data_IF_243112719583
#
_entry.id   IF_243112719583
#
_cell.length_a   1.000
_cell.length_b   1.000
_cell.length_c   1.000
_cell.angle_alpha   90.00
_cell.angle_beta   90.00
_cell.angle_gamma   90.00
#
_symmetry.space_group_name_H-M   'P 1'
#
loop_
_entity.id
_entity.type
_entity.pdbx_description
1 polymer ?
#
# COMPACT_ATOMS: atom_id res chain seq x y z
N UNK A 1 -6.84 -8.44 8.82
CA UNK A 1 -6.01 -8.30 10.14
C UNK A 1 -5.07 -9.26 10.08
N UNK A 2 -5.32 -10.57 10.30
CA UNK A 2 -4.09 -11.82 10.38
C UNK A 2 -3.11 -11.90 10.01
N UNK A 3 -3.00 -11.23 8.64
CA UNK A 3 -1.74 -11.65 7.72
C UNK A 3 -1.07 -10.40 8.08
N UNK A 4 -1.50 -8.91 8.50
CA UNK A 4 -0.56 -7.99 8.77
C UNK A 4 -0.01 -8.25 10.06
N UNK A 5 -0.80 -9.01 10.97
CA UNK A 5 0.08 -9.12 12.49
C UNK A 5 1.10 -10.22 12.27
N UNK A 6 0.83 -10.78 11.58
CA UNK A 6 1.62 -12.10 11.08
C UNK A 6 3.02 -11.51 9.94
N UNK A 7 2.83 -10.54 9.40
CA UNK A 7 3.89 -10.26 8.60
C UNK A 7 4.73 -8.99 9.82
N UNK A 8 4.16 -8.03 10.33
CA UNK A 8 4.62 -6.88 11.57
C UNK A 8 4.71 -7.68 13.04
N UNK A 9 4.71 -9.05 12.86
CA UNK A 9 5.09 -8.96 14.32
C UNK A 9 4.26 -8.40 15.51
N UNK A 10 3.00 -7.79 15.39
CA UNK A 10 2.32 -6.86 16.14
C UNK A 10 1.03 -7.66 16.15
N UNK A 11 0.54 -7.34 17.76
CA UNK A 11 -0.79 -7.54 18.07
C UNK A 11 -1.89 -6.34 18.55
N UNK A 12 -2.94 -6.67 18.01
CA UNK A 12 -3.81 -5.68 18.48
C UNK A 12 -3.48 -4.30 17.86
N UNK A 13 -4.44 -2.83 17.81
CA UNK A 13 -3.99 -1.97 17.63
C UNK A 13 -3.06 -0.83 18.32
N UNK A 14 -3.33 -0.80 19.65
CA UNK A 14 -2.69 -0.18 20.24
C UNK A 14 -2.09 -1.32 21.31
N UNK A 15 -1.94 -2.52 21.48
CA UNK A 15 -1.32 -3.88 21.94
C UNK A 15 -2.42 -5.07 21.78
N UNK A 16 -2.03 -6.13 22.83
CA UNK A 16 -2.79 -7.07 23.00
C UNK A 16 -3.54 -7.17 24.18
N UNK A 17 -4.03 -5.92 24.94
CA UNK A 17 -4.68 -5.34 25.76
C UNK A 17 -5.74 -5.26 24.96
N UNK A 18 -6.38 -4.99 23.75
CA UNK A 18 -7.12 -4.38 23.24
C UNK A 18 -8.06 -5.67 23.04
N UNK A 19 -7.75 -7.08 22.84
CA UNK A 19 -8.11 -8.28 23.13
C UNK A 19 -9.48 -8.77 24.19
N UNK A 20 -8.30 -8.42 25.39
CA UNK A 20 -8.98 -8.44 26.72
C UNK A 20 -10.25 -7.82 26.98
N UNK A 21 -9.79 -6.17 26.33
CA UNK A 21 -10.78 -5.27 26.82
C UNK A 21 -11.80 -5.30 26.01
N UNK A 22 -12.16 -6.06 24.80
CA UNK A 22 -13.11 -6.40 24.02
C UNK A 22 -14.09 -7.79 24.15
N UNK A 23 -13.50 -8.57 25.36
CA UNK A 23 -14.20 -9.67 25.44
C UNK A 23 -13.70 -11.25 24.18
N UNK A 24 -12.80 -10.41 23.33
CA UNK A 24 -12.37 -11.11 22.39
C UNK A 24 -11.16 -12.20 22.67
N UNK A 25 -11.05 -12.95 22.56
CA UNK A 25 -9.77 -13.97 22.69
C UNK A 25 -8.75 -13.72 21.28
N UNK A 26 -7.46 -14.05 21.86
CA UNK A 26 -6.50 -13.19 20.75
C UNK A 26 -6.62 -14.43 19.55
N UNK A 27 -6.42 -13.73 18.54
CA UNK A 27 -6.22 -14.37 16.83
C UNK A 27 -5.11 -15.02 17.02
N UNK A 28 -5.06 -16.24 16.38
CA UNK A 28 -3.66 -17.42 16.20
C UNK A 28 -2.62 -16.68 15.79
N UNK A 29 -2.78 -15.35 14.68
CA UNK A 29 -1.90 -14.76 14.44
C UNK A 29 -1.05 -13.47 15.30
N UNK A 30 -1.47 -13.27 16.46
CA UNK A 30 -0.65 -12.61 17.39
C UNK A 30 0.15 -13.89 17.95
N UNK A 31 0.25 -15.04 17.77
CA UNK A 31 1.34 -15.62 18.24
C UNK A 31 2.31 -15.85 17.67
N UNK A 32 4.15 -16.10 17.74
CA UNK A 32 5.21 -16.77 17.27
C UNK A 32 4.60 -18.46 16.66
N UNK A 33 5.23 -18.98 16.33
CA UNK A 33 5.36 -20.16 15.75
C UNK A 33 5.77 -20.70 16.86
N UNK A 34 5.33 -21.43 17.60
CA UNK A 34 5.93 -22.62 18.81
C UNK A 34 5.68 -21.51 19.97
N UNK A 35 5.31 -20.31 20.40
CA UNK A 35 4.76 -19.42 21.64
C UNK A 35 4.16 -19.11 21.88
N UNK A 36 3.67 -19.47 23.30
CA UNK A 36 1.90 -18.87 23.89
C UNK A 36 2.49 -17.48 24.60
N UNK A 37 3.46 -16.82 24.15
CA UNK A 37 3.74 -15.43 24.43
C UNK A 37 3.26 -14.56 23.20
N UNK A 38 2.52 -13.65 23.31
CA UNK A 38 1.17 -13.43 22.31
C UNK A 38 2.74 -11.80 22.06
N UNK A 39 2.71 -11.32 20.76
CA UNK A 39 3.13 -10.31 20.60
C UNK A 39 2.79 -8.90 21.53
N UNK A 40 3.79 -8.03 21.72
CA UNK A 40 3.56 -6.78 23.11
C UNK A 40 3.88 -5.66 22.26
N UNK A 41 3.84 -5.70 21.18
CA UNK A 41 3.94 -4.44 20.17
C UNK A 41 2.40 -4.35 19.30
N UNK A 42 1.50 -3.05 19.72
CA UNK A 42 0.59 -2.75 18.67
C UNK A 42 1.34 -2.29 17.35
N UNK A 43 0.25 -2.41 16.49
CA UNK A 43 0.07 -3.08 14.94
C UNK A 43 -0.24 -1.16 14.59
N UNK A 44 -0.77 -0.76 15.46
CA UNK A 44 -1.22 0.91 14.95
C UNK A 44 0.78 1.91 14.68
N UNK A 45 1.53 1.45 14.96
CA UNK A 45 2.24 2.30 14.67
C UNK A 45 3.53 2.01 13.52
N UNK A 46 3.41 0.72 13.21
CA UNK A 46 3.77 -0.25 11.93
C UNK A 46 2.70 0.39 10.68
N UNK A 47 1.70 0.66 11.10
CA UNK A 47 0.97 1.07 10.09
C UNK A 47 0.72 2.31 9.94
N UNK A 48 1.19 3.56 10.53
CA UNK A 48 1.43 4.66 10.32
C UNK A 48 2.76 4.62 9.57
N UNK A 49 3.78 4.06 10.31
CA UNK A 49 5.15 4.30 9.13
C UNK A 49 4.77 3.34 8.13
N UNK A 50 3.96 2.66 7.42
CA UNK A 50 3.69 1.82 6.23
C UNK A 50 2.93 3.46 5.36
N UNK A 51 1.80 3.99 6.14
CA UNK A 51 1.20 5.19 5.74
C UNK A 51 2.01 5.65 5.30
N UNK A 52 3.25 6.21 5.58
CA UNK A 52 3.88 8.05 5.49
C UNK A 52 4.72 7.23 4.25
N UNK A 53 5.06 6.06 4.08
CA UNK A 53 5.82 5.39 3.05
C UNK A 53 5.18 5.30 1.63
N UNK A 54 4.06 4.95 1.79
CA UNK A 54 2.96 4.83 0.70
C UNK A 54 2.54 6.53 0.85
N UNK A 55 2.79 7.27 1.26
CA UNK A 55 2.43 8.78 0.75
C UNK A 55 3.57 8.76 -0.33
N UNK A 56 4.64 9.04 0.20
CA UNK A 56 6.17 9.39 -0.33
C UNK A 56 6.04 8.10 -2.14
N UNK A 57 5.54 7.08 -1.74
CA UNK A 57 5.18 6.67 -3.23
C UNK A 57 4.08 7.67 -4.26
N UNK A 58 3.44 7.32 -3.86
CA UNK A 58 1.96 8.56 -4.42
C UNK A 58 2.55 9.57 -5.05
N UNK A 59 3.44 10.06 -4.54
CA UNK A 59 4.34 11.05 -5.53
C UNK A 59 4.40 10.89 -6.86
N UNK A 60 5.54 9.59 -6.23
CA UNK A 60 5.91 9.29 -7.68
C UNK A 60 5.29 8.57 -8.60
N UNK A 61 4.08 8.06 -8.54
CA UNK A 61 3.16 7.41 -9.15
C UNK A 61 2.34 8.64 -9.76
N UNK A 62 2.32 9.57 -9.22
CA UNK A 62 1.67 10.92 -9.78
C UNK A 62 2.20 11.29 -11.29
N UNK A 63 3.77 11.67 -11.22
CA UNK A 63 4.56 11.74 -12.09
C UNK A 63 4.45 11.31 -13.32
N UNK A 64 4.28 9.53 -12.70
CA UNK A 64 4.48 8.55 -13.51
C UNK A 64 3.25 8.82 -14.93
N UNK A 65 2.39 8.72 -13.90
CA UNK A 65 1.18 9.03 -14.59
C UNK A 65 0.61 10.55 -15.87
N UNK A 66 1.34 11.99 -15.38
CA UNK A 66 1.53 12.61 -16.07
C UNK A 66 2.23 12.78 -16.96
N UNK A 67 3.74 11.99 -16.75
CA UNK A 67 4.36 11.89 -18.09
C UNK A 67 3.53 10.75 -19.23
N UNK A 68 3.01 9.95 -18.77
CA UNK A 68 2.89 9.17 -19.90
C UNK A 68 1.62 9.98 -20.83
N UNK A 69 0.49 10.35 -19.90
CA UNK A 69 -0.08 11.37 -20.16
C UNK A 69 0.10 12.63 -21.61
N UNK A 70 1.69 13.06 -21.34
CA UNK A 70 2.05 14.10 -22.10
C UNK A 70 2.29 13.14 -23.36
N UNK A 71 3.03 12.56 -23.35
CA UNK A 71 3.75 11.13 -24.40
C UNK A 71 3.14 10.71 -24.95
N UNK A 72 1.70 10.44 -24.43
CA UNK A 72 0.55 9.62 -25.48
C UNK A 72 -0.21 10.93 -26.24
N UNK A 73 0.10 12.18 -25.47
CA UNK A 73 -0.32 13.48 -26.18
C UNK A 73 0.21 13.60 -27.11
N UNK A 74 1.61 13.99 -27.41
CA UNK A 74 2.66 14.08 -28.03
C UNK A 74 2.72 13.03 -29.26
N UNK A 75 2.34 11.72 -29.17
CA UNK A 75 2.34 10.74 -30.25
C UNK A 75 1.11 11.08 -31.20
N UNK A 76 -0.03 11.24 -29.86
CA UNK A 76 -1.13 11.27 -30.81
C UNK A 76 -1.42 12.89 -32.32
N UNK A 77 -0.78 13.96 -31.53
CA UNK A 77 -0.24 14.93 -32.56
C UNK A 77 0.44 14.71 -33.48
N UNK A 78 1.76 13.89 -33.19
CA UNK A 78 2.77 13.73 -34.30
C UNK A 78 1.74 12.52 -35.39
N UNK A 79 1.07 11.50 -34.82
CA UNK A 79 0.23 10.63 -36.22
C UNK A 79 -0.76 11.67 -36.92
N UNK A 80 -1.36 11.99 -36.18
CA UNK A 80 -2.81 13.31 -36.89
C UNK A 80 -1.99 14.03 -38.15
N UNK A 81 -1.07 14.32 -38.13
CA UNK A 81 -0.31 15.22 -38.60
C UNK A 81 0.01 14.71 -40.30
N UNK A 82 0.81 13.12 -39.55
CA UNK A 82 1.56 12.16 -40.65
C UNK A 82 0.20 11.73 -41.16
N UNK A 83 -0.73 11.43 -40.65
CA UNK A 83 -1.83 10.52 -41.45
C UNK A 83 -2.19 11.76 -42.22
N UNK A 84 -2.61 12.63 -41.92
CA UNK A 84 -3.13 14.15 -43.15
C UNK A 84 -1.87 14.30 -44.47
N UNK A 85 -0.72 14.02 -44.50
CA UNK A 85 0.14 14.16 -45.41
C UNK A 85 -0.04 12.73 -46.21
N UNK A 86 0.00 11.35 -45.78
CA UNK A 86 -0.45 10.20 -46.27
C UNK A 86 -2.05 10.44 -47.11
N UNK A 87 -2.73 11.43 -46.95
CA UNK A 87 -4.12 11.31 -48.00
C UNK A 87 -3.97 12.03 -49.23
N UNK A 88 -2.76 13.15 -49.09
CA UNK A 88 -2.29 14.45 -49.74
C UNK A 88 -1.33 13.72 -51.48
N UNK A 89 -0.73 12.11 -51.01
CA UNK A 89 -0.11 11.97 -52.31
C UNK A 89 -0.22 10.50 -52.89
#
# INVERSE_FOLDING_TARGET
>A
MSLFQKKFHCCGIMGPQDYPTHNLNFSKSCYPKNSKNVFKEGCLGFLEAFCEQLRALNWTQMVIEIFDFVCANALAVKFHFFGSYEELY
#
